data_IF_015861635468
#
_entry.id   IF_015861635468
#
_cell.length_a   1.000
_cell.length_b   1.000
_cell.length_c   1.000
_cell.angle_alpha   90.00
_cell.angle_beta   90.00
_cell.angle_gamma   90.00
#
_symmetry.space_group_name_H-M   'P 1'
#
loop_
_entity.id
_entity.type
_entity.pdbx_description
1 polymer ?
#
# COMPACT_ATOMS: atom_id res chain seq x y z
N UNK A 1 -31.65 -9.95 40.48
CA UNK A 1 -32.21 -8.98 39.40
C UNK A 1 -30.97 -8.81 38.22
N UNK A 2 -30.77 -9.83 37.00
CA UNK A 2 -29.85 -9.83 35.92
C UNK A 2 -29.38 -8.99 35.78
N UNK A 3 -28.56 -8.30 35.27
CA UNK A 3 -27.71 -7.35 34.70
C UNK A 3 -27.76 -7.73 33.10
N UNK A 4 -28.76 -7.12 32.54
CA UNK A 4 -29.31 -7.25 30.95
C UNK A 4 -27.88 -6.60 30.35
N UNK A 5 -27.07 -7.77 29.81
CA UNK A 5 -25.68 -7.52 28.30
C UNK A 5 -26.61 -6.99 27.29
N UNK A 6 -26.56 -5.75 26.93
CA UNK A 6 -26.56 -4.67 25.90
C UNK A 6 -25.80 -5.58 24.51
N UNK A 7 -26.42 -6.05 24.09
CA UNK A 7 -25.53 -6.44 22.35
C UNK A 7 -25.28 -5.29 21.47
N UNK A 8 -23.54 -5.49 21.35
CA UNK A 8 -22.89 -4.75 20.43
C UNK A 8 -23.57 -5.28 19.17
N UNK A 9 -24.31 -4.38 18.29
CA UNK A 9 -24.55 -4.00 17.49
C UNK A 9 -23.23 -3.91 16.31
N UNK A 10 -22.67 -5.60 15.49
CA UNK A 10 -21.73 -5.17 14.89
C UNK A 10 -22.41 -3.73 13.25
N UNK A 11 -21.50 -2.90 13.14
CA UNK A 11 -22.02 -1.87 12.40
C UNK A 11 -21.06 -2.62 10.64
N UNK A 12 -22.01 -3.22 9.61
CA UNK A 12 -21.40 -3.84 8.45
C UNK A 12 -21.06 -2.43 7.80
N UNK A 13 -19.98 -2.54 7.12
CA UNK A 13 -18.97 -1.62 6.43
C UNK A 13 -19.35 -1.63 5.22
N UNK A 14 -20.50 -1.05 4.12
CA UNK A 14 -20.65 -1.51 3.09
C UNK A 14 -20.19 -0.15 2.26
N UNK A 15 -19.50 -0.18 1.83
CA UNK A 15 -18.97 0.79 0.81
C UNK A 15 -19.45 1.85 0.04
N UNK A 16 -19.88 3.15 0.46
CA UNK A 16 -20.81 3.98 -0.39
C UNK A 16 -20.21 5.16 -0.66
N UNK A 17 -20.29 5.02 -1.84
CA UNK A 17 -19.05 6.57 -2.22
C UNK A 17 -20.08 7.60 -2.85
N UNK A 18 -19.94 8.70 -1.92
CA UNK A 18 -20.65 9.92 -2.38
C UNK A 18 -19.82 11.02 -3.10
N UNK A 19 -20.21 10.97 -4.43
CA UNK A 19 -20.13 12.31 -5.39
C UNK A 19 -20.92 13.44 -5.28
N UNK A 20 -20.93 14.47 -4.69
CA UNK A 20 -22.05 15.57 -4.49
C UNK A 20 -21.82 16.43 -5.37
N UNK A 21 -22.31 15.76 -6.46
CA UNK A 21 -23.42 16.04 -7.64
C UNK A 21 -24.04 15.78 -8.28
N UNK A 22 -24.62 15.15 -8.02
CA UNK A 22 -26.16 13.94 -8.65
C UNK A 22 -27.49 13.98 -7.83
N UNK A 23 -28.28 14.68 -8.33
CA UNK A 23 -29.51 14.61 -8.07
C UNK A 23 -30.12 14.12 -9.27
N UNK A 24 -30.76 12.69 -9.00
CA UNK A 24 -31.77 11.87 -10.04
C UNK A 24 -31.07 11.07 -11.20
N UNK A 25 -30.79 9.81 -10.41
CA UNK A 25 -31.31 8.38 -11.20
C UNK A 25 -30.88 7.28 -9.74
N UNK A 26 -32.27 6.52 -10.01
CA UNK A 26 -32.53 5.05 -9.19
C UNK A 26 -32.16 4.18 -10.03
N UNK A 27 -30.50 3.90 -10.25
CA UNK A 27 -30.08 2.53 -10.75
C UNK A 27 -29.32 2.37 -9.89
N UNK A 28 -28.91 1.10 -9.36
CA UNK A 28 -27.63 0.79 -8.44
C UNK A 28 -26.34 1.52 -8.49
N UNK A 29 -25.61 2.07 -7.90
CA UNK A 29 -24.40 2.48 -8.72
C UNK A 29 -23.30 1.66 -8.65
N UNK A 30 -23.32 0.78 -9.69
CA UNK A 30 -21.89 -0.46 -9.69
C UNK A 30 -20.64 -0.24 -9.25
N UNK A 31 -19.95 -1.07 -8.12
CA UNK A 31 -18.82 -0.37 -7.58
C UNK A 31 -17.74 -0.63 -9.11
N UNK A 32 -17.00 0.06 -8.90
CA UNK A 32 -15.91 0.24 -9.54
C UNK A 32 -14.86 -0.98 -10.09
N UNK A 33 -14.76 -1.34 -10.99
CA UNK A 33 -14.26 -2.70 -10.86
C UNK A 33 -12.75 -2.48 -11.22
N UNK A 34 -11.82 -3.46 -10.67
CA UNK A 34 -10.70 -3.51 -10.55
C UNK A 34 -9.73 -3.78 -11.37
N UNK A 35 -9.26 -3.82 -12.32
CA UNK A 35 -8.38 -4.98 -13.57
C UNK A 35 -7.39 -5.11 -12.96
N UNK A 36 -7.17 -6.24 -12.89
CA UNK A 36 -6.09 -6.68 -12.63
C UNK A 36 -5.43 -7.58 -14.32
N UNK A 37 -4.17 -7.79 -14.03
CA UNK A 37 -3.22 -8.42 -15.59
C UNK A 37 -3.40 -7.15 -16.51
N UNK A 38 -3.61 -5.63 -16.50
CA UNK A 38 -3.71 -4.71 -17.39
C UNK A 38 -2.65 -3.74 -16.99
N UNK A 39 -2.15 -2.83 -18.31
CA UNK A 39 -0.88 -1.89 -17.51
C UNK A 39 -1.27 -1.03 -16.83
N UNK A 40 -0.52 -0.43 -16.31
CA UNK A 40 -0.43 0.78 -15.35
C UNK A 40 -1.34 1.85 -15.51
N UNK A 41 -1.16 2.22 -16.88
CA UNK A 41 -2.18 3.29 -17.23
C UNK A 41 -3.57 3.01 -16.97
N UNK A 42 -3.81 1.71 -17.11
CA UNK A 42 -5.14 1.54 -17.56
C UNK A 42 -6.03 0.65 -16.28
N UNK A 43 -5.06 0.52 -15.12
CA UNK A 43 -5.36 -0.49 -13.91
C UNK A 43 -5.66 0.96 -13.11
N UNK A 44 -4.96 1.69 -13.21
CA UNK A 44 -5.08 3.09 -12.17
C UNK A 44 -5.46 4.82 -13.31
N UNK A 45 -6.41 4.61 -14.01
CA UNK A 45 -6.71 5.63 -15.02
C UNK A 45 -7.00 6.57 -14.35
N UNK A 46 -8.04 6.62 -13.38
CA UNK A 46 -8.31 7.63 -13.13
C UNK A 46 -7.46 8.04 -11.33
N UNK A 47 -7.37 7.24 -10.59
CA UNK A 47 -6.64 7.06 -9.44
C UNK A 47 -6.56 5.18 -8.92
N UNK A 48 -6.06 5.16 -8.11
CA UNK A 48 -6.54 3.76 -7.08
C UNK A 48 -7.85 3.56 -7.00
N UNK A 49 -8.52 2.21 -7.82
CA UNK A 49 -9.77 2.10 -7.71
C UNK A 49 -10.02 2.05 -6.10
N UNK A 50 -11.61 2.24 -5.65
CA UNK A 50 -11.42 2.48 -4.49
C UNK A 50 -11.92 1.26 -3.70
N UNK A 51 -12.16 0.38 -4.04
CA UNK A 51 -11.86 -1.14 -3.53
C UNK A 51 -10.29 -1.63 -2.58
N UNK A 52 -9.31 -1.24 -3.63
CA UNK A 52 -8.24 -1.80 -3.42
C UNK A 52 -7.22 -0.62 -2.69
N UNK A 53 -8.13 0.72 -2.91
CA UNK A 53 -7.65 1.57 -1.56
C UNK A 53 -8.16 1.30 -0.16
N UNK A 54 -9.28 1.24 0.02
CA UNK A 54 -9.79 0.17 0.96
C UNK A 54 -8.63 -0.69 1.64
N UNK A 55 -8.38 -1.54 0.54
CA UNK A 55 -7.82 -3.30 1.31
C UNK A 55 -6.41 -2.41 1.68
N UNK A 56 -5.40 -1.18 1.12
CA UNK A 56 -4.28 -0.43 1.50
C UNK A 56 -4.51 0.23 2.64
N UNK A 57 -5.65 1.09 3.06
CA UNK A 57 -6.11 1.25 4.16
C UNK A 57 -6.56 0.45 5.28
N UNK A 58 -7.39 -0.66 5.09
CA UNK A 58 -7.44 -1.37 6.07
C UNK A 58 -5.85 -1.93 6.85
N UNK A 59 -4.94 -2.65 5.52
CA UNK A 59 -3.32 -2.83 6.15
C UNK A 59 -2.88 -1.86 7.03
N UNK A 60 -2.98 -0.71 6.25
CA UNK A 60 -1.89 0.67 6.76
C UNK A 60 -2.78 0.48 8.52
N UNK A 61 -3.93 0.79 8.84
CA UNK A 61 -4.47 0.51 9.69
C UNK A 61 -4.23 -0.52 10.55
N UNK A 62 -4.41 -1.74 10.31
CA UNK A 62 -4.47 -3.00 10.99
C UNK A 62 -2.88 -3.81 11.00
N UNK A 63 -2.06 -3.41 9.61
CA UNK A 63 -1.15 -4.33 9.75
C UNK A 63 -0.62 -3.78 10.94
N UNK A 64 0.06 -2.99 11.16
CA UNK A 64 0.67 -2.61 12.57
C UNK A 64 0.77 -3.69 13.57
N UNK A 65 -0.78 -4.40 13.81
CA UNK A 65 -0.75 -5.09 14.96
C UNK A 65 -0.94 -6.72 14.81
N UNK A 66 -0.29 -7.05 13.38
CA UNK A 66 -0.39 -8.41 12.73
C UNK A 66 1.00 -9.11 12.67
N UNK A 67 1.19 -10.08 13.83
CA UNK A 67 2.55 -10.57 13.43
C UNK A 67 2.93 -11.18 11.93
N UNK A 68 4.30 -10.72 11.41
CA UNK A 68 4.41 -11.60 9.88
C UNK A 68 3.56 -10.71 8.78
N UNK A 69 2.95 -9.92 9.19
CA UNK A 69 2.17 -9.46 8.03
C UNK A 69 3.17 -8.49 7.04
N UNK A 70 2.76 -9.22 5.62
CA UNK A 70 3.47 -8.64 3.91
C UNK A 70 4.43 -10.50 4.01
N UNK A 71 4.51 -10.75 5.08
CA UNK A 71 5.63 -12.32 5.04
C UNK A 71 4.41 -13.53 4.88
N UNK A 72 3.68 -13.70 5.67
CA UNK A 72 2.50 -14.67 5.88
C UNK A 72 1.30 -14.64 4.80
N UNK A 73 1.05 -15.50 4.31
CA UNK A 73 0.61 -15.49 3.71
C UNK A 73 -0.83 -15.71 4.02
N UNK A 74 -1.86 -15.14 3.02
CA UNK A 74 -3.30 -14.94 3.27
C UNK A 74 -3.83 -16.10 3.04
N UNK A 75 -5.12 -16.32 3.17
CA UNK A 75 -6.12 -17.41 2.84
C UNK A 75 -6.47 -17.68 0.94
N UNK A 76 -5.92 -18.95 0.60
CA UNK A 76 -5.76 -18.72 -0.78
C UNK A 76 -7.46 -18.94 -1.04
N UNK A 77 -8.13 -19.46 -0.81
CA UNK A 77 -9.23 -19.37 -1.05
C UNK A 77 -10.26 -18.28 -1.21
N UNK A 78 -10.44 -17.36 -0.50
CA UNK A 78 -10.16 -16.03 0.44
C UNK A 78 -9.34 -14.50 -0.61
N UNK A 79 -8.55 -14.91 -0.80
CA UNK A 79 -7.56 -14.61 -2.03
C UNK A 79 -8.30 -14.48 -3.02
N UNK A 80 -9.00 -15.79 -3.76
CA UNK A 80 -9.70 -15.66 -5.10
C UNK A 80 -10.98 -15.34 -4.96
N UNK A 81 -11.85 -15.24 -4.06
CA UNK A 81 -13.32 -14.79 -3.59
C UNK A 81 -13.08 -13.28 -4.00
N UNK A 82 -11.51 -12.57 -2.57
CA UNK A 82 -11.73 -11.18 -2.72
C UNK A 82 -11.50 -10.38 -4.33
N UNK A 83 -10.49 -11.21 -5.21
CA UNK A 83 -10.24 -10.39 -6.58
C UNK A 83 -11.41 -11.12 -7.17
N UNK A 84 -11.61 -11.93 -7.49
CA UNK A 84 -12.89 -12.13 -8.39
C UNK A 84 -14.14 -11.11 -7.97
N UNK A 85 -14.53 -10.76 -6.90
CA UNK A 85 -15.34 -9.76 -5.98
C UNK A 85 -14.99 -8.68 -6.26
N UNK A 86 -13.88 -8.27 -6.42
CA UNK A 86 -13.55 -6.95 -7.07
C UNK A 86 -13.17 -6.70 -8.49
N UNK A 87 -12.93 -7.80 -9.15
CA UNK A 87 -13.13 -7.74 -10.97
C UNK A 87 -14.01 -7.48 -11.32
N UNK A 88 -15.36 -7.88 -11.04
CA UNK A 88 -16.75 -7.54 -10.55
C UNK A 88 -17.41 -6.81 -10.81
N UNK A 89 -17.23 -5.79 -9.92
CA UNK A 89 -17.62 -4.76 -9.06
C UNK A 89 -18.85 -5.38 -7.96
N UNK A 90 -18.66 -6.59 -7.39
CA UNK A 90 -19.32 -7.07 -6.28
C UNK A 90 -18.88 -6.02 -5.42
N UNK A 91 -20.35 -6.00 -4.21
CA UNK A 91 -20.13 -5.52 -2.78
C UNK A 91 -18.97 -6.25 -1.94
N UNK A 92 -18.09 -6.05 -1.93
CA UNK A 92 -16.68 -6.87 -0.55
C UNK A 92 -16.82 -6.13 0.58
N UNK A 93 -17.86 -6.96 1.57
CA UNK A 93 -17.27 -6.09 2.83
C UNK A 93 -15.79 -6.81 3.41
N UNK A 94 -15.04 -6.05 3.23
CA UNK A 94 -13.65 -5.90 3.66
C UNK A 94 -13.16 -6.68 4.83
N UNK A 95 -13.97 -6.77 6.29
CA UNK A 95 -14.06 -7.06 7.47
C UNK A 95 -14.55 -8.55 7.30
N UNK A 96 -14.64 -9.17 6.36
CA UNK A 96 -14.88 -10.58 6.25
C UNK A 96 -13.51 -10.97 5.54
N UNK A 97 -12.52 -10.41 5.30
CA UNK A 97 -11.27 -11.03 4.93
C UNK A 97 -9.78 -10.77 5.99
N UNK A 98 -9.42 -11.62 6.11
CA UNK A 98 -7.95 -11.49 7.70
C UNK A 98 -7.08 -9.94 6.80
N UNK A 99 -7.08 -9.04 7.51
CA UNK A 99 -5.75 -8.61 6.63
C UNK A 99 -4.22 -9.13 5.83
N UNK A 100 -3.96 -10.07 6.37
CA UNK A 100 -3.33 -11.19 5.20
C UNK A 100 -3.86 -11.63 4.41
N UNK A 101 -5.13 -11.26 4.22
CA UNK A 101 -5.33 -11.76 2.52
C UNK A 101 -5.99 -10.36 1.71
N UNK A 102 -6.21 -9.45 2.49
CA UNK A 102 -6.13 -7.90 2.22
C UNK A 102 -4.67 -7.52 1.47
N UNK A 103 -3.40 -8.02 2.31
CA UNK A 103 -2.17 -8.01 1.63
C UNK A 103 -1.56 -8.74 1.03
N UNK A 104 -2.35 -10.04 1.03
CA UNK A 104 -1.85 -11.27 -0.41
C UNK A 104 -2.45 -10.80 -1.80
N UNK A 105 -3.87 -10.11 -1.40
CA UNK A 105 -4.61 -9.41 -2.80
C UNK A 105 -3.72 -8.14 -3.67
N UNK A 106 -3.28 -7.12 -2.56
CA UNK A 106 -2.47 -6.05 -2.94
C UNK A 106 -1.33 -6.80 -2.91
N UNK A 107 -0.47 -7.04 -2.90
CA UNK A 107 1.12 -8.31 -3.49
C UNK A 107 0.26 -8.44 -4.73
N UNK A 108 -0.94 -9.47 -5.28
CA UNK A 108 -0.87 -10.00 -6.36
C UNK A 108 -1.76 -8.86 -7.34
N UNK A 109 -2.08 -7.75 -7.22
CA UNK A 109 -2.61 -6.82 -8.05
C UNK A 109 -0.87 -6.19 -9.19
N UNK A 110 -0.20 -5.74 -7.46
CA UNK A 110 1.41 -5.05 -8.14
C UNK A 110 1.91 -6.45 -9.08
N UNK A 111 1.63 -7.75 -8.60
CA UNK A 111 2.60 -8.94 -9.39
C UNK A 111 1.95 -9.38 -10.64
N UNK A 112 0.95 -8.21 -10.89
CA UNK A 112 0.34 -8.84 -12.33
C UNK A 112 0.18 -7.59 -13.42
N UNK A 113 0.74 -6.19 -12.68
CA UNK A 113 0.78 -5.24 -13.93
C UNK A 113 2.03 -5.94 -14.84
N UNK A 114 1.65 -5.80 -15.83
CA UNK A 114 2.37 -5.99 -16.97
C UNK A 114 3.35 -4.47 -17.20
N UNK A 115 4.83 -5.17 -17.04
CA UNK A 115 5.87 -4.11 -17.09
C UNK A 115 6.34 -3.91 -15.66
N UNK A 116 5.75 -4.27 -14.72
CA UNK A 116 5.52 -3.81 -13.07
C UNK A 116 5.26 -2.37 -12.72
N UNK A 117 5.17 -1.75 -12.07
CA UNK A 117 4.66 -0.36 -11.32
C UNK A 117 6.01 0.56 -11.48
N UNK A 118 6.93 0.01 -11.48
CA UNK A 118 8.12 1.22 -11.81
C UNK A 118 8.80 1.52 -13.46
N UNK A 119 8.27 -0.09 -14.17
CA UNK A 119 8.91 -0.08 -15.29
C UNK A 119 10.06 -0.58 -15.41
N UNK A 120 10.97 -1.09 -16.14
CA UNK A 120 12.38 -1.98 -16.82
C UNK A 120 13.30 -0.87 -16.81
N UNK A 121 13.24 0.24 -16.77
CA UNK A 121 14.15 1.14 -17.02
C UNK A 121 14.56 1.79 -15.61
N UNK A 122 13.46 2.38 -14.70
CA UNK A 122 13.25 3.13 -13.89
C UNK A 122 13.79 1.79 -12.93
N UNK A 123 13.26 0.61 -12.75
CA UNK A 123 13.84 -0.23 -12.06
C UNK A 123 15.39 -0.82 -12.49
N UNK A 124 16.18 -0.43 -13.05
CA UNK A 124 17.59 -0.43 -13.45
C UNK A 124 18.21 0.83 -12.91
N UNK A 125 17.87 1.64 -13.09
CA UNK A 125 18.13 3.24 -12.23
C UNK A 125 17.77 3.24 -10.62
N UNK A 126 17.21 2.53 -10.01
CA UNK A 126 16.95 1.91 -8.68
C UNK A 126 17.66 0.94 -8.49
N UNK A 127 18.16 -0.03 -9.07
CA UNK A 127 19.38 -1.08 -9.01
C UNK A 127 20.92 0.07 -8.98
N UNK A 128 21.35 0.84 -9.84
CA UNK A 128 22.27 1.42 -9.58
C UNK A 128 22.72 2.55 -8.77
N UNK A 129 21.33 3.10 -7.81
CA UNK A 129 21.66 4.05 -7.02
C UNK A 129 22.04 3.34 -5.44
N UNK A 130 22.37 1.62 -5.83
CA UNK A 130 22.31 0.96 -4.47
C UNK A 130 23.63 1.28 -4.36
N UNK A 131 25.04 1.57 -5.19
CA UNK A 131 26.20 1.92 -5.19
C UNK A 131 26.49 3.07 -5.05
N UNK A 132 25.33 4.22 -4.89
CA UNK A 132 25.48 5.45 -4.22
C UNK A 132 26.13 5.32 -2.80
N UNK A 133 27.10 5.67 -2.67
CA UNK A 133 27.43 5.90 -0.60
C UNK A 133 26.63 7.28 0.07
N UNK A 134 26.38 8.35 -0.75
CA UNK A 134 25.92 9.70 -0.18
C UNK A 134 24.13 9.31 -0.11
N UNK A 135 23.53 8.90 1.02
CA UNK A 135 22.12 8.73 1.45
C UNK A 135 21.65 9.71 0.76
N UNK A 136 21.73 11.12 1.06
CA UNK A 136 20.93 12.43 0.37
C UNK A 136 20.81 12.06 -1.05
N UNK A 137 21.88 11.96 -1.86
CA UNK A 137 22.04 11.85 -3.13
C UNK A 137 20.76 10.22 -3.64
N UNK A 138 20.90 9.20 -2.57
CA UNK A 138 20.42 8.40 -2.54
C UNK A 138 19.06 8.35 -2.55
N UNK A 139 18.43 9.48 -2.03
CA UNK A 139 17.14 9.98 -2.00
C UNK A 139 16.99 10.34 -3.11
N UNK A 140 17.98 11.42 -3.33
CA UNK A 140 17.00 12.22 -4.83
C UNK A 140 17.34 11.64 -5.79
N UNK A 141 17.53 10.14 -6.00
CA UNK A 141 17.60 9.35 -7.43
C UNK A 141 16.44 8.58 -6.99
N UNK A 142 15.54 8.15 -5.86
CA UNK A 142 14.87 7.41 -5.73
C UNK A 142 13.45 8.81 -6.00
N UNK A 143 13.42 9.79 -5.30
CA UNK A 143 12.63 10.78 -5.31
C UNK A 143 12.71 11.10 -7.12
N UNK A 144 13.39 11.09 -8.09
CA UNK A 144 13.49 11.27 -9.51
C UNK A 144 12.61 10.08 -10.07
N UNK A 145 13.10 8.99 -9.59
CA UNK A 145 12.24 7.75 -10.18
C UNK A 145 10.73 7.94 -10.18
N UNK A 146 10.66 8.06 -8.45
CA UNK A 146 8.89 8.30 -8.41
C UNK A 146 8.01 9.15 -9.08
N UNK A 147 8.97 10.84 -8.89
CA UNK A 147 8.48 11.60 -9.75
C UNK A 147 7.83 11.48 -11.11
N UNK A 148 9.00 10.48 -11.65
CA UNK A 148 8.37 9.59 -13.18
C UNK A 148 7.35 9.37 -14.02
N UNK A 149 6.80 8.92 -12.89
CA UNK A 149 5.66 8.08 -12.74
C UNK A 149 4.42 8.74 -12.78
N UNK A 150 3.31 8.18 -13.49
CA UNK A 150 1.75 8.78 -13.63
C UNK A 150 1.38 8.99 -11.78
N UNK A 151 0.96 9.99 -11.73
CA UNK A 151 0.64 10.90 -10.11
C UNK A 151 -0.46 9.08 -9.41
N UNK A 152 -0.90 8.63 -9.84
CA UNK A 152 -1.68 7.40 -9.19
C UNK A 152 -0.93 6.56 -8.61
N UNK A 153 0.47 5.99 -9.88
CA UNK A 153 1.45 5.05 -8.99
C UNK A 153 1.87 5.52 -7.92
N UNK A 154 2.76 7.50 -7.97
CA UNK A 154 3.18 8.04 -6.91
C UNK A 154 2.29 7.57 -5.54
N UNK A 155 0.63 7.47 -5.50
CA UNK A 155 -0.19 7.79 -4.72
C UNK A 155 -0.08 6.16 -4.21
N UNK A 156 -0.12 5.45 -5.06
CA UNK A 156 -0.31 4.01 -4.72
C UNK A 156 0.94 3.44 -3.52
N UNK A 157 2.18 4.07 -4.35
CA UNK A 157 3.98 3.84 -3.73
C UNK A 157 3.81 4.52 -2.43
N UNK A 158 3.31 5.74 -2.21
CA UNK A 158 3.35 6.36 -1.16
C UNK A 158 2.36 5.74 0.44
N UNK A 159 1.29 5.06 -0.14
CA UNK A 159 0.51 4.85 0.92
C UNK A 159 1.22 2.64 1.11
N UNK A 160 1.73 2.68 0.30
CA UNK A 160 2.71 1.27 0.67
C UNK A 160 3.69 1.45 1.19
N UNK A 161 4.77 2.02 0.73
CA UNK A 161 5.50 2.42 1.84
C UNK A 161 5.32 2.70 2.91
N UNK A 162 4.54 4.18 3.27
CA UNK A 162 4.07 4.14 4.46
C UNK A 162 3.85 3.31 5.06
N UNK A 163 2.86 2.61 5.00
CA UNK A 163 2.24 1.69 5.70
C UNK A 163 3.84 0.71 6.13
N UNK A 164 4.55 0.32 5.57
CA UNK A 164 5.63 -0.49 5.33
C UNK A 164 6.90 0.30 6.80
N UNK A 165 6.84 1.21 6.33
CA UNK A 165 7.38 2.15 7.35
C UNK A 165 6.51 2.50 8.71
N UNK A 166 5.22 2.13 9.13
CA UNK A 166 4.68 2.21 10.18
C UNK A 166 4.62 0.93 10.76
N UNK A 167 4.63 -0.41 10.02
CA UNK A 167 4.90 -1.69 10.71
C UNK A 167 6.45 -1.70 11.22
N UNK A 168 7.20 -1.42 10.43
CA UNK A 168 8.48 -1.50 10.89
C UNK A 168 9.04 -0.64 12.12
N UNK A 169 8.22 0.57 12.45
CA UNK A 169 8.37 1.65 13.67
C UNK A 169 7.33 0.58 14.66
N UNK A 170 6.30 0.32 14.77
CA UNK A 170 5.61 -0.77 15.18
C UNK A 170 6.03 -1.78 15.89
N UNK A 171 7.08 -2.33 15.51
CA UNK A 171 8.49 -3.30 16.14
C UNK A 171 8.97 -3.33 17.53
N UNK A 172 9.32 -2.20 17.62
CA UNK A 172 10.04 -2.02 19.03
C UNK A 172 9.35 -2.38 20.13
N UNK A 173 10.13 -3.89 20.78
CA UNK A 173 9.34 -4.62 21.56
C UNK A 173 8.28 -5.02 21.89
N UNK A 174 7.70 -5.94 20.49
CA UNK A 174 6.59 -6.91 20.39
C UNK A 174 6.84 -7.70 19.09
N UNK A 175 5.94 -9.16 19.41
CA UNK A 175 6.59 -10.31 18.62
C UNK A 175 6.15 -10.11 17.27
N UNK A 176 5.73 -8.72 16.41
CA UNK A 176 4.97 -8.71 15.26
C UNK A 176 6.25 -8.27 14.31
N UNK A 177 7.37 -8.71 14.98
CA UNK A 177 8.95 -7.94 13.87
C UNK A 177 8.69 -8.11 12.72
N UNK A 178 8.44 -7.16 12.23
CA UNK A 178 8.91 -6.77 10.18
C UNK A 178 9.56 -5.92 10.72
N UNK A 179 11.28 -6.55 10.09
CA UNK A 179 12.11 -4.93 9.91
C UNK A 179 12.44 -4.81 8.69
N UNK A 180 12.83 -3.50 8.17
CA UNK A 180 12.59 -2.84 6.84
C UNK A 180 13.29 -4.28 5.80
N UNK A 181 14.52 -5.18 6.02
CA UNK A 181 14.76 -6.40 5.29
C UNK A 181 13.85 -7.14 5.34
N UNK A 182 12.99 -7.82 6.46
CA UNK A 182 12.18 -8.40 6.10
C UNK A 182 11.25 -8.16 5.60
N UNK A 183 10.21 -7.06 5.21
CA UNK A 183 9.65 -6.32 4.67
C UNK A 183 10.19 -6.25 3.24
N UNK A 184 11.66 -6.29 2.68
CA UNK A 184 12.04 -5.82 1.68
C UNK A 184 12.09 -7.28 0.50
N UNK A 185 12.70 -8.23 1.45
CA UNK A 185 12.03 -9.54 0.98
C UNK A 185 10.45 -10.12 0.47
N UNK A 186 9.75 -9.94 1.43
CA UNK A 186 8.07 -9.94 1.42
C UNK A 186 7.95 -9.37 0.04
N UNK A 187 8.01 -8.31 -0.03
CA UNK A 187 7.49 -7.55 -1.15
C UNK A 187 7.76 -7.21 -2.52
N UNK A 188 9.57 -7.51 -2.59
CA UNK A 188 10.09 -6.92 -3.72
C UNK A 188 9.58 -7.34 -5.17
N UNK A 189 9.20 -8.90 -4.98
CA UNK A 189 8.95 -10.02 -6.01
C UNK A 189 7.61 -8.89 -6.49
N UNK A 190 6.77 -8.10 -5.65
CA UNK A 190 5.52 -7.55 -6.22
C UNK A 190 5.99 -6.31 -6.91
N UNK A 191 7.00 -5.99 -6.75
CA UNK A 191 7.17 -4.17 -7.38
C UNK A 191 8.40 -3.90 -7.89
N UNK A 192 9.21 -5.64 -8.25
CA UNK A 192 10.23 -5.25 -9.08
C UNK A 192 9.84 -6.71 -10.02
N UNK A 193 9.24 -6.44 -11.35
CA UNK A 193 9.57 -7.41 -12.12
C UNK A 193 10.92 -8.11 -12.76
N UNK A 194 11.83 -6.79 -12.91
CA UNK A 194 13.20 -7.65 -13.60
C UNK A 194 13.72 -8.45 -12.65
N UNK A 195 13.20 -8.43 -11.53
CA UNK A 195 14.05 -9.27 -10.38
C UNK A 195 13.90 -11.00 -10.68
N UNK A 196 12.77 -10.95 -11.34
CA UNK A 196 12.46 -12.49 -11.00
C UNK A 196 12.00 -12.84 -12.79
N UNK A 197 12.98 -13.93 -13.45
CA UNK A 197 12.48 -13.93 -14.86
C UNK A 197 11.41 -15.40 -14.71
N UNK A 198 10.71 -14.88 -15.63
CA UNK A 198 9.77 -15.85 -15.74
C UNK A 198 9.84 -17.34 -16.34
N UNK A 199 10.50 -17.69 -16.36
CA UNK A 199 11.41 -18.88 -16.77
C UNK A 199 11.24 -20.12 -15.39
N UNK A 200 10.84 -21.52 -16.02
CA UNK A 200 10.84 -22.39 -15.35
C UNK A 200 12.32 -23.20 -14.24
N UNK A 201 13.35 -22.04 -14.38
CA UNK A 201 14.00 -22.64 -13.63
C UNK A 201 14.85 -21.03 -13.26
N UNK A 202 15.21 -20.56 -11.67
CA UNK A 202 16.13 -19.41 -11.17
C UNK A 202 17.46 -19.47 -11.89
N UNK A 203 18.17 -18.27 -12.13
CA UNK A 203 19.28 -18.28 -12.19
C UNK A 203 19.83 -17.76 -11.55
N UNK A 204 21.39 -17.58 -11.25
CA UNK A 204 22.12 -17.07 -10.20
C UNK A 204 22.16 -15.82 -10.63
N UNK A 205 21.72 -14.54 -11.83
CA UNK A 205 20.95 -13.43 -11.93
C UNK A 205 20.13 -13.20 -11.06
N UNK A 206 18.45 -13.95 -11.29
CA UNK A 206 17.85 -14.14 -10.81
C UNK A 206 17.85 -13.42 -9.02
N UNK A 207 18.84 -14.43 -8.32
CA UNK A 207 19.20 -14.46 -7.03
C UNK A 207 19.74 -12.63 -6.80
N UNK A 208 20.72 -12.46 -7.91
CA UNK A 208 21.55 -11.31 -7.42
C UNK A 208 20.59 -9.73 -7.57
N UNK A 209 19.44 -10.11 -8.59
CA UNK A 209 18.56 -8.80 -8.75
C UNK A 209 17.17 -8.87 -7.20
N UNK A 210 16.96 -9.84 -7.18
CA UNK A 210 16.13 -10.15 -6.41
C UNK A 210 16.58 -9.74 -5.16
N UNK A 211 17.87 -9.80 -4.94
CA UNK A 211 18.89 -9.50 -3.59
C UNK A 211 18.94 -7.70 -3.47
N UNK A 212 18.95 -7.42 -4.99
CA UNK A 212 19.50 -5.52 -5.49
C UNK A 212 17.40 -4.74 -4.74
N UNK A 213 16.67 -5.46 -5.53
CA UNK A 213 15.13 -4.97 -5.48
C UNK A 213 14.59 -5.01 -4.09
N UNK A 214 15.70 -5.92 -3.57
CA UNK A 214 14.92 -6.04 -1.60
C UNK A 214 15.52 -5.10 -1.16
N UNK A 215 16.93 -4.51 -1.52
CA UNK A 215 17.64 -3.89 -0.67
C UNK A 215 17.36 -2.28 -1.17
N UNK A 216 16.66 -2.31 -2.53
CA UNK A 216 16.25 -1.29 -2.83
C UNK A 216 14.81 -0.83 -1.38
N UNK A 217 13.33 -1.77 -1.61
CA UNK A 217 12.73 -1.58 -0.79
C UNK A 217 13.06 -0.91 0.46
N UNK A 218 14.21 -1.93 1.10
CA UNK A 218 14.79 -1.66 2.30
C UNK A 218 15.19 -0.27 2.71
N UNK A 219 15.85 0.23 1.60
CA UNK A 219 16.40 1.69 1.53
C UNK A 219 15.07 2.73 1.58
N UNK A 220 14.30 2.56 0.75
CA UNK A 220 12.57 3.51 0.70
C UNK A 220 11.97 3.16 1.98
N UNK A 221 12.18 2.03 2.57
CA UNK A 221 11.14 1.99 3.62
C UNK A 221 12.03 3.03 5.09
N UNK A 222 13.38 2.29 5.02
CA UNK A 222 14.53 3.12 6.18
C UNK A 222 14.40 4.74 5.94
N UNK A 223 14.03 5.72 4.54
CA UNK A 223 14.21 6.91 4.32
C UNK A 223 12.81 7.69 4.07
N UNK A 224 11.50 6.59 4.64
CA UNK A 224 10.53 6.89 4.22
C UNK A 224 10.37 8.36 5.26
N UNK A 225 9.44 9.23 4.70
CA UNK A 225 9.40 10.54 5.68
C UNK A 225 10.33 11.43 5.69
N UNK A 226 11.67 11.17 4.72
CA UNK A 226 12.29 12.14 4.51
C UNK A 226 12.08 13.29 3.01
N UNK A 227 12.20 14.60 2.93
CA UNK A 227 11.96 15.10 2.69
C UNK A 227 12.18 15.12 0.62
N UNK A 228 12.99 14.74 0.54
CA UNK A 228 14.22 14.17 -0.74
C UNK A 228 13.94 13.11 -1.15
N UNK A 229 12.70 11.72 -0.95
CA UNK A 229 12.65 10.44 -1.04
C UNK A 229 11.23 10.31 -2.06
N UNK A 230 10.26 11.03 -1.79
CA UNK A 230 8.58 11.36 -2.33
C UNK A 230 8.46 12.65 -2.68
N UNK A 231 7.58 13.04 -3.94
CA UNK A 231 7.21 14.54 -3.69
C UNK A 231 6.29 14.84 -2.71
N UNK A 232 6.43 16.10 -2.12
CA UNK A 232 5.76 16.52 -1.13
C UNK A 232 4.38 16.01 -1.29
N UNK A 233 3.92 16.31 -2.27
CA UNK A 233 2.01 15.85 -2.70
C UNK A 233 1.88 14.52 -2.59
N UNK A 234 2.68 14.20 -2.89
CA UNK A 234 2.42 12.37 -2.13
C UNK A 234 2.80 11.77 -1.15
N UNK A 235 2.90 12.83 -0.28
CA UNK A 235 2.90 12.70 1.45
C UNK A 235 2.03 13.25 1.68
N UNK A 236 1.46 14.82 1.49
CA UNK A 236 0.25 15.35 1.59
C UNK A 236 -0.93 14.66 1.84
N UNK A 237 -0.80 13.81 0.08
CA UNK A 237 -1.78 12.40 0.14
C UNK A 237 -1.90 11.52 0.85
N UNK A 238 -1.06 10.99 1.09
CA UNK A 238 -0.68 10.16 2.51
C UNK A 238 -1.09 10.32 3.85
N UNK A 239 -0.87 11.04 4.44
CA UNK A 239 -1.43 12.27 5.24
C UNK A 239 -2.98 12.48 5.35
N UNK A 240 -3.34 13.07 3.86
CA UNK A 240 -4.91 12.98 3.56
C UNK A 240 -5.92 11.24 4.19
N UNK A 241 -5.50 10.29 3.16
CA UNK A 241 -5.90 9.20 2.93
C UNK A 241 -5.89 8.54 4.43
N UNK A 242 -4.52 8.47 5.35
CA UNK A 242 -4.21 7.85 6.48
C UNK A 242 -5.36 8.89 7.63
N UNK A 243 -5.71 9.75 7.63
CA UNK A 243 -6.66 10.81 8.58
C UNK A 243 -4.90 11.25 9.58
N UNK A 244 -4.20 11.15 8.73
CA UNK A 244 -2.80 12.15 9.46
C UNK A 244 -2.34 13.30 9.53
N UNK A 245 -1.93 14.31 10.18
CA UNK A 245 -1.17 15.44 9.79
C UNK A 245 0.26 14.87 9.53
N UNK A 246 0.37 15.93 8.35
CA UNK A 246 2.31 16.10 7.93
C UNK A 246 2.31 17.03 8.94
N UNK A 247 3.72 17.01 9.25
CA UNK A 247 4.28 17.88 9.78
C UNK A 247 6.17 17.70 9.40
N UNK A 248 6.68 18.82 9.61
CA UNK A 248 7.56 19.36 8.89
C UNK A 248 8.57 19.20 10.67
N UNK A 249 9.77 18.35 10.98
CA UNK A 249 10.88 18.66 11.53
C UNK A 249 12.30 19.19 10.93
N UNK A 250 12.85 19.78 12.05
CA UNK A 250 14.01 20.74 11.94
C UNK A 250 14.88 19.99 10.42
N UNK A 251 15.05 18.86 10.45
CA UNK A 251 15.92 17.76 9.48
C UNK A 251 15.43 17.38 8.21
N UNK A 252 14.21 18.48 7.67
CA UNK A 252 13.32 18.28 6.38
C UNK A 252 13.01 17.02 6.81
N UNK A 253 12.42 16.14 8.09
CA UNK A 253 11.79 14.97 8.04
C UNK A 253 10.47 15.19 7.84
N UNK A 254 9.36 14.76 7.41
CA UNK A 254 8.35 14.61 7.53
C UNK A 254 7.93 13.11 8.82
N UNK A 255 7.09 13.83 9.12
CA UNK A 255 6.35 12.66 10.52
C UNK A 255 4.76 13.05 10.39
N UNK A 256 4.08 11.53 10.64
CA UNK A 256 2.68 11.78 10.57
C UNK A 256 2.19 10.97 11.94
N UNK A 257 1.25 12.18 12.62
CA UNK A 257 0.18 11.83 13.20
C UNK A 257 -0.90 12.06 13.22
N UNK A 258 -0.94 11.45 14.10
CA UNK A 258 -3.21 11.52 14.54
C UNK A 258 -3.33 12.98 15.02
N UNK A 259 -4.18 13.77 14.34
CA UNK A 259 -4.50 15.04 15.12
C UNK A 259 -4.72 14.54 16.81
N UNK A 260 -3.75 15.74 16.94
CA UNK A 260 -4.71 15.81 18.78
C UNK A 260 -5.76 16.50 19.31
N UNK A 261 -6.53 16.74 18.49
CA UNK A 261 -8.07 17.29 19.08
C UNK A 261 -9.14 16.15 18.51
N UNK A 262 -9.99 15.49 19.59
CA UNK A 262 -11.05 14.45 19.75
C UNK A 262 -12.04 14.77 19.08
N UNK A 263 -12.27 16.52 18.13
CA UNK A 263 -13.42 16.99 17.48
C UNK A 263 -12.70 16.60 15.88
N UNK A 264 -12.03 16.37 15.53
CA UNK A 264 -11.74 15.93 14.14
C UNK A 264 -11.59 14.26 13.40
N UNK A 265 -12.20 13.34 14.51
CA UNK A 265 -12.17 12.20 14.06
C UNK A 265 -13.38 11.69 13.08
N UNK A 266 -14.20 12.80 12.35
CA UNK A 266 -14.48 12.55 10.92
C UNK A 266 -14.21 13.21 9.78
N UNK A 267 -13.58 11.92 9.05
CA UNK A 267 -12.87 12.05 7.67
C UNK A 267 -12.84 11.20 6.97
N UNK A 268 -12.21 10.14 7.52
CA UNK A 268 -12.12 8.50 7.09
C UNK A 268 -12.31 7.16 7.92
N UNK A 269 -12.57 7.50 9.31
CA UNK A 269 -12.16 6.53 10.11
C UNK A 269 -13.79 6.23 10.21
N UNK A 270 -14.62 6.71 9.37
CA UNK A 270 -15.63 5.44 9.38
C UNK A 270 -15.98 4.68 8.22
N UNK A 271 -15.16 4.54 7.64
CA UNK A 271 -15.03 3.56 6.42
C UNK A 271 -14.27 2.56 7.18
N UNK A 272 -14.16 2.07 8.13
CA UNK A 272 -13.14 0.99 8.88
C UNK A 272 -14.07 0.81 10.65
N UNK A 273 -15.34 1.45 10.74
CA UNK A 273 -15.26 0.79 11.68
C UNK A 273 -17.39 0.61 11.97
#
# INVERSE_FOLDING_TARGET
MTVDEVPMKNSTLMVQCFNADDRRSGFVRSIEKVKFGVPVTEALLHDIPATLLVLLLSVNKLGPLKKDIWRAPGNQAHVRKLIHGMQHGHLVNVDNFSVYTAASVIKKFLSKLPGGIFGRENEEHLFRMLDVEDSRKKREAICRVISSLPVPSQHLLVLLFGTFRLICDSSDGSPTRMTPEAIGLSVAPSLFHTCIHDGHRARIEDVVRFRMASKVVTVIVENFGFSNLFPRDSYEFYARMTGRTLRVEANWHFSFQYPSSKNSFFSVLCLLQ
#
